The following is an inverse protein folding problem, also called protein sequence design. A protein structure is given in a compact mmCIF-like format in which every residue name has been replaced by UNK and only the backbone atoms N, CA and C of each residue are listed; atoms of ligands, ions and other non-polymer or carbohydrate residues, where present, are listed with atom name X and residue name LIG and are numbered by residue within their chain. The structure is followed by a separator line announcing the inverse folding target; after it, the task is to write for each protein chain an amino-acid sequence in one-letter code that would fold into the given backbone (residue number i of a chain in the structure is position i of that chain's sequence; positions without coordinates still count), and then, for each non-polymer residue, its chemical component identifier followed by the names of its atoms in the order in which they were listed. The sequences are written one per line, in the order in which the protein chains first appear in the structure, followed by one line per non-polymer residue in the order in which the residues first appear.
data_IF_306039880974
#
_entry.id   IF_306039880974
#
_cell.length_a   1.000
_cell.length_b   1.000
_cell.length_c   1.000
_cell.angle_alpha   90.00
_cell.angle_beta   90.00
_cell.angle_gamma   90.00
#
_symmetry.space_group_name_H-M   'P 1'
#
loop_
_entity.id
_entity.type
_entity.pdbx_description
1 polymer ?
#
# COMPACT_ATOMS: atom_id res chain seq x y z
N UNK A 1 1.75 1.17 21.31
CA UNK A 1 0.99 0.58 19.85
C UNK A 1 0.38 1.07 19.03
N UNK A 2 0.98 1.07 18.07
CA UNK A 2 0.07 1.94 16.80
C UNK A 2 -1.15 0.24 16.55
N UNK A 3 -2.37 1.33 16.88
CA UNK A 3 -4.24 0.52 16.42
C UNK A 3 -4.12 0.95 14.80
N UNK A 4 -4.46 -0.25 13.89
CA UNK A 4 -4.99 -0.38 12.84
C UNK A 4 -6.11 0.97 12.33
N UNK A 5 -6.52 1.65 13.61
CA UNK A 5 -7.38 2.74 13.35
C UNK A 5 -7.29 3.86 13.23
N UNK A 6 -5.39 3.81 13.78
CA UNK A 6 -4.39 5.42 13.36
C UNK A 6 -4.00 5.54 11.71
N UNK A 7 -4.33 4.73 11.17
CA UNK A 7 -3.81 4.74 9.40
C UNK A 7 -4.54 5.03 8.76
N UNK A 8 -4.39 6.28 7.82
CA UNK A 8 -5.79 6.61 6.96
C UNK A 8 -5.38 6.82 5.08
N UNK A 9 -6.12 5.97 4.77
CA UNK A 9 -5.94 5.65 3.87
C UNK A 9 -6.39 6.60 2.26
N UNK A 10 -5.90 7.03 1.64
CA UNK A 10 -6.40 8.35 0.82
C UNK A 10 -6.19 8.04 -0.51
N UNK A 11 -7.42 8.08 -1.51
CA UNK A 11 -6.86 7.40 -2.93
C UNK A 11 -7.14 9.00 -4.17
N UNK A 12 -6.09 8.98 -4.84
CA UNK A 12 -5.72 10.26 -5.70
C UNK A 12 -5.52 9.75 -7.25
N UNK A 13 -5.64 10.69 -7.93
CA UNK A 13 -4.83 11.06 -8.79
C UNK A 13 -3.46 11.29 -8.92
N UNK A 14 -2.59 10.20 -8.66
CA UNK A 14 -1.22 10.72 -9.01
C UNK A 14 0.02 10.50 -10.20
N UNK A 15 -0.70 10.29 -10.99
CA UNK A 15 -0.06 10.06 -12.52
C UNK A 15 0.77 11.65 -12.84
N UNK A 16 0.61 12.54 -11.86
CA UNK A 16 1.07 13.89 -12.63
C UNK A 16 2.25 14.18 -11.57
N UNK A 17 2.34 13.33 -10.80
CA UNK A 17 3.19 13.77 -9.90
C UNK A 17 4.65 12.55 -9.96
N UNK A 18 3.95 11.42 -11.27
CA UNK A 18 4.83 10.38 -11.59
C UNK A 18 5.17 9.46 -10.27
N UNK A 19 4.13 9.67 -9.06
CA UNK A 19 4.47 8.25 -8.37
C UNK A 19 3.31 7.67 -8.18
N UNK A 20 3.05 5.92 -7.45
CA UNK A 20 2.08 5.23 -7.39
C UNK A 20 1.39 5.38 -6.24
N UNK A 21 2.31 5.99 -5.15
CA UNK A 21 2.05 5.98 -3.67
C UNK A 21 2.55 7.22 -3.40
N UNK A 22 2.27 7.65 -2.15
CA UNK A 22 3.08 8.39 -0.52
C UNK A 22 2.34 7.90 0.77
N UNK A 23 3.47 8.28 1.24
CA UNK A 23 3.55 7.66 2.84
C UNK A 23 3.69 9.54 3.28
N UNK A 24 2.99 9.39 4.50
CA UNK A 24 2.82 10.73 5.12
C UNK A 24 3.25 10.17 6.75
N UNK A 25 4.54 10.00 6.99
CA UNK A 25 4.58 9.60 8.20
C UNK A 25 4.49 10.07 9.86
N UNK A 26 4.62 11.68 9.53
CA UNK A 26 4.13 12.43 10.33
C UNK A 26 2.62 12.14 10.99
N UNK A 27 1.59 12.02 9.60
CA UNK A 27 0.48 12.22 10.05
C UNK A 27 -0.18 10.59 9.72
N UNK A 28 0.55 10.06 9.85
CA UNK A 28 -0.15 8.22 9.81
C UNK A 28 -1.04 7.86 8.48
N UNK A 29 -0.39 8.57 7.30
CA UNK A 29 -1.18 8.75 6.07
C UNK A 29 -0.72 7.83 5.16
N UNK A 30 -1.36 7.31 4.19
CA UNK A 30 -0.77 7.11 2.91
C UNK A 30 -1.86 7.31 2.04
N UNK A 31 -1.33 7.67 0.83
CA UNK A 31 -2.37 7.69 -0.40
C UNK A 31 -1.65 6.91 -1.27
N UNK A 32 -2.78 6.66 -2.40
CA UNK A 32 -2.24 5.73 -3.67
C UNK A 32 -2.79 5.94 -4.49
N UNK A 33 -2.59 5.55 -6.09
CA UNK A 33 -3.19 6.21 -6.98
C UNK A 33 -4.25 5.42 -7.24
N UNK A 34 -5.25 5.90 -7.54
CA UNK A 34 -6.91 5.13 -7.81
C UNK A 34 -6.91 4.92 -9.06
N UNK A 35 -6.26 4.64 -10.13
CA UNK A 35 -5.94 3.86 -11.18
C UNK A 35 -5.52 2.17 -10.74
N UNK A 36 -4.53 2.17 -9.75
CA UNK A 36 -3.93 1.00 -9.16
C UNK A 36 -5.26 -0.61 -8.73
N UNK A 37 -4.91 -1.29 -9.80
CA UNK A 37 -5.90 -2.24 -9.45
C UNK A 37 -4.72 -3.77 -9.12
N UNK A 38 -5.34 -5.01 -8.84
CA UNK A 38 -5.02 -6.16 -8.47
C UNK A 38 -3.72 -6.31 -7.46
N UNK A 39 -2.53 -6.85 -7.99
CA UNK A 39 -1.46 -7.07 -7.66
C UNK A 39 -0.59 -6.05 -7.26
N UNK A 40 -0.47 -4.78 -8.14
CA UNK A 40 0.02 -3.46 -8.42
C UNK A 40 -0.77 -2.48 -7.12
N UNK A 41 -1.99 -2.52 -6.67
CA UNK A 41 -2.51 -1.99 -5.92
C UNK A 41 -2.10 -2.25 -3.99
N UNK A 42 -2.04 -3.84 -4.40
CA UNK A 42 -1.48 -4.62 -2.84
C UNK A 42 -0.11 -3.99 -2.74
N UNK A 43 0.29 -4.32 -3.80
CA UNK A 43 1.90 -3.76 -3.96
C UNK A 43 2.66 -2.64 -2.95
N UNK A 44 1.99 -1.51 -4.11
CA UNK A 44 2.11 -0.05 -3.77
C UNK A 44 1.41 0.14 -2.08
N UNK A 45 0.08 -0.52 -1.68
CA UNK A 45 0.00 -0.26 -0.62
C UNK A 45 0.23 -0.03 0.81
N UNK A 46 1.38 -1.86 0.65
CA UNK A 46 2.41 -2.64 1.43
C UNK A 46 3.48 -1.40 1.05
N UNK A 47 3.72 -1.45 0.64
CA UNK A 47 5.04 -0.77 0.54
C UNK A 47 4.99 0.88 0.97
N UNK A 48 3.81 1.70 0.92
CA UNK A 48 3.40 2.72 1.67
C UNK A 48 3.26 2.30 3.31
N UNK A 49 2.86 1.69 3.88
CA UNK A 49 1.89 1.36 5.10
C UNK A 49 3.88 0.82 5.22
N UNK A 50 4.37 -0.08 5.12
CA UNK A 50 5.88 0.15 5.77
C UNK A 50 6.93 1.13 5.73
N UNK A 51 5.87 2.06 4.82
CA UNK A 51 7.23 3.40 5.22
C UNK A 51 6.26 3.98 6.99
N UNK A 52 5.17 4.01 6.94
CA UNK A 52 4.28 4.10 8.01
C UNK A 52 5.01 3.66 9.83
N UNK A 53 4.57 1.90 9.01
CA UNK A 53 5.28 1.37 10.12
C UNK A 53 6.71 1.23 10.94
N UNK A 54 7.50 1.41 9.61
CA UNK A 54 9.24 0.63 9.78
C UNK A 54 9.82 2.03 9.17
N UNK A 55 10.02 3.30 9.78
CA UNK A 55 10.38 4.48 9.08
C UNK A 55 11.82 4.56 8.83
N UNK A 56 12.60 3.25 9.69
CA UNK A 56 14.12 3.32 9.62
C UNK A 56 14.47 2.04 8.62
N UNK A 57 13.67 1.46 8.23
CA UNK A 57 13.77 0.40 6.92
C UNK A 57 14.69 1.19 5.80
N UNK A 58 15.48 0.84 4.63
CA UNK A 58 15.70 1.52 3.78
C UNK A 58 14.92 1.24 2.22
N UNK A 59 14.74 1.92 1.79
CA UNK A 59 13.83 1.61 0.13
C UNK A 59 13.89 0.31 -0.21
N UNK A 60 15.20 -0.33 -0.03
CA UNK A 60 15.31 -1.76 -0.84
C UNK A 60 14.57 -2.71 0.17
N UNK A 61 14.47 -2.17 1.55
CA UNK A 61 13.91 -3.36 2.42
C UNK A 61 12.72 -3.57 2.45
N UNK A 62 12.14 -2.25 2.19
CA UNK A 62 10.57 -2.15 2.04
C UNK A 62 10.18 -2.57 0.64
N UNK A 63 10.74 -2.31 -0.64
CA UNK A 63 10.49 -3.03 -1.74
C UNK A 63 10.80 -4.44 -1.59
N UNK A 64 11.71 -5.01 -1.22
CA UNK A 64 11.74 -6.03 -1.19
C UNK A 64 10.65 -7.27 -0.10
N UNK A 65 10.39 -6.50 1.11
CA UNK A 65 9.49 -7.09 1.53
C UNK A 65 7.69 -6.60 0.78
N UNK A 66 7.35 -5.62 0.46
CA UNK A 66 6.37 -5.19 0.11
C UNK A 66 5.94 -6.28 -1.36
N UNK A 67 7.62 -6.98 -2.06
CA UNK A 67 7.04 -7.70 -3.22
C UNK A 67 6.83 -9.00 -2.69
N UNK A 68 7.60 -9.69 -1.33
CA UNK A 68 7.36 -10.75 -0.92
C UNK A 68 5.86 -11.39 -0.32
N UNK A 69 5.53 -9.99 0.22
CA UNK A 69 3.95 -10.55 0.70
C UNK A 69 3.11 -10.22 -0.06
N UNK A 70 3.20 -9.44 -1.38
CA UNK A 70 2.42 -9.20 -2.42
C UNK A 70 2.30 -10.79 -3.42
N UNK A 71 3.44 -11.30 -3.40
CA UNK A 71 3.52 -12.57 -3.91
C UNK A 71 2.93 -13.50 -3.01
N UNK A 72 3.15 -13.53 -1.66
CA UNK A 72 2.21 -14.39 -0.88
C UNK A 72 0.95 -14.26 -0.89
N UNK A 73 0.30 -12.94 -0.95
CA UNK A 73 -0.80 -12.78 -1.06
C UNK A 73 -1.32 -13.06 -2.07
N UNK A 74 -1.09 -13.00 -3.36
CA UNK A 74 -1.85 -13.40 -4.57
C UNK A 74 -1.65 -15.02 -5.00
N UNK A 75 -0.54 -15.10 -4.65
CA UNK A 75 -0.63 -16.87 -4.50
C UNK A 75 -1.83 -17.56 -3.70
N UNK A 76 -2.39 -16.71 -2.93
CA UNK A 76 -3.48 -17.29 -1.95
C UNK A 76 -5.15 -16.48 -2.56
N UNK A 77 -4.73 -16.43 -3.34
CA UNK A 77 -5.70 -15.37 -4.51
C UNK A 77 -6.27 -14.56 -3.77
N UNK A 78 -5.63 -13.54 -2.74
CA UNK A 78 -5.87 -12.15 -2.16
C UNK A 78 -5.31 -11.30 -3.27
N UNK A 79 -6.57 -10.60 -4.18
CA UNK A 79 -6.21 -9.42 -4.97
C UNK A 79 -7.81 -8.76 -4.81
N UNK A 80 -7.09 -7.21 -5.29
CA UNK A 80 -8.28 -6.13 -5.37
C UNK A 80 -8.77 -6.11 -6.84
N UNK A 81 -10.44 -6.68 -7.00
CA UNK A 81 -10.83 -6.89 -7.86
C UNK A 81 -11.69 -5.65 -8.14
N UNK A 82 -12.72 -5.45 -9.45
CA UNK A 82 -13.55 -4.44 -9.13
C UNK A 82 -14.41 -4.64 -8.49
N UNK A 83 -15.09 -5.54 -7.82
CA UNK A 83 -16.49 -6.35 -7.17
C UNK A 83 -16.35 -6.22 -5.60
N UNK A 84 -14.34 -6.29 -5.06
CA UNK A 84 -13.96 -6.69 -3.82
C UNK A 84 -13.52 -5.02 -3.53
N UNK A 85 -13.80 -3.76 -3.79
CA UNK A 85 -13.09 -2.07 -3.93
C UNK A 85 -13.55 -1.77 -2.59
N UNK A 86 -14.99 -2.21 -1.69
CA UNK A 86 -14.98 -2.23 -0.31
C UNK A 86 -15.16 -2.98 0.40
N UNK A 87 -14.60 -4.53 0.08
CA UNK A 87 -14.87 -5.36 0.84
C UNK A 87 -13.49 -6.08 0.85
N UNK A 88 -12.29 -6.12 1.70
CA UNK A 88 -11.70 -7.03 1.90
C UNK A 88 -12.30 -7.70 2.50
N UNK A 89 -12.37 -9.57 1.71
CA UNK A 89 -12.38 -10.35 1.77
C UNK A 89 -11.94 -11.18 3.14
#
# INVERSE_FOLDING_TARGET
MLSHNDIRIGFKKLGRKKVLGLAYKDENRIEIDSSLKGKDFINVTIHELLHILHPYLLEEEIDNSANVITHFLDKYGVIKTEENSNKIV
#
